data_IF_615906480782
#
_entry.id   IF_615906480782
#
_cell.length_a   1.000
_cell.length_b   1.000
_cell.length_c   1.000
_cell.angle_alpha   90.00
_cell.angle_beta   90.00
_cell.angle_gamma   90.00
#
_symmetry.space_group_name_H-M   'P 1'
#
loop_
_entity.id
_entity.type
_entity.pdbx_description
1 polymer ?
#
# COMPACT_ATOMS: atom_id res chain seq x y z
N UNK A 1 13.09 -14.40 -13.73
CA UNK A 1 11.87 -15.34 -13.77
C UNK A 1 11.65 -15.38 -12.36
N UNK A 2 12.69 -14.53 -11.71
CA UNK A 2 12.06 -14.28 -10.13
C UNK A 2 11.52 -13.00 -10.23
N UNK A 3 11.41 -12.26 -11.50
CA UNK A 3 11.51 -10.91 -11.17
C UNK A 3 9.58 -10.38 -10.45
N UNK A 4 9.13 -11.28 -11.56
CA UNK A 4 7.46 -11.14 -11.17
C UNK A 4 7.04 -11.22 -9.44
N UNK A 5 7.64 -12.55 -9.29
CA UNK A 5 7.65 -13.52 -7.89
C UNK A 5 8.61 -12.12 -6.89
N UNK A 6 9.64 -11.29 -7.10
CA UNK A 6 9.67 -10.80 -6.59
C UNK A 6 8.83 -9.42 -5.46
N UNK A 7 8.45 -8.52 -7.18
CA UNK A 7 7.17 -7.41 -7.33
C UNK A 7 6.02 -7.90 -6.25
N UNK A 8 5.36 -9.15 -6.58
CA UNK A 8 4.31 -9.31 -6.17
C UNK A 8 4.44 -9.87 -4.38
N UNK A 9 5.43 -10.53 -4.26
CA UNK A 9 5.73 -11.02 -2.74
C UNK A 9 6.12 -9.71 -1.94
N UNK A 10 6.52 -8.24 -2.49
CA UNK A 10 7.11 -7.21 -1.90
C UNK A 10 5.25 -6.32 -1.45
N UNK A 11 4.00 -6.52 -2.66
CA UNK A 11 2.92 -5.50 -2.92
C UNK A 11 2.34 -5.86 -1.47
N UNK A 12 1.91 -7.27 -1.01
CA UNK A 12 1.23 -7.61 -0.23
C UNK A 12 1.87 -7.43 1.11
N UNK A 13 3.11 -6.67 1.49
CA UNK A 13 3.79 -6.37 2.84
C UNK A 13 3.62 -4.97 3.19
N UNK A 14 3.89 -4.25 1.85
CA UNK A 14 3.08 -2.98 1.77
C UNK A 14 2.15 -2.56 1.67
N UNK A 15 0.69 -3.50 1.25
CA UNK A 15 -0.52 -3.03 2.05
C UNK A 15 -0.72 -3.52 3.27
N UNK A 16 0.04 -4.63 3.40
CA UNK A 16 -0.61 -4.53 5.33
C UNK A 16 0.37 -3.78 6.48
N UNK A 17 1.65 -2.91 6.18
CA UNK A 17 2.24 -1.71 6.86
C UNK A 17 1.63 -0.96 6.28
N UNK A 18 1.16 0.09 7.22
CA UNK A 18 0.90 1.67 6.96
C UNK A 18 2.02 2.30 6.53
N UNK A 19 2.98 1.92 6.73
CA UNK A 19 4.53 2.49 6.45
C UNK A 19 5.25 1.67 5.24
N UNK A 20 4.48 0.83 4.90
CA UNK A 20 5.09 -0.43 4.30
C UNK A 20 5.04 0.50 2.25
N UNK A 21 4.28 1.38 2.17
CA UNK A 21 4.47 2.08 0.54
C UNK A 21 4.16 3.40 0.90
N UNK A 22 4.82 4.44 0.78
CA UNK A 22 4.70 6.24 0.98
C UNK A 22 3.56 6.72 0.45
N UNK A 23 2.65 5.93 -0.77
CA UNK A 23 1.34 6.43 -1.11
C UNK A 23 0.49 5.92 0.15
N UNK A 24 0.63 4.88 1.13
CA UNK A 24 -0.40 4.67 1.66
C UNK A 24 -0.30 6.33 3.40
N UNK A 25 0.56 6.56 3.26
CA UNK A 25 0.38 7.36 4.07
C UNK A 25 -0.18 8.70 3.61
N UNK A 26 0.14 9.02 2.44
CA UNK A 26 -1.04 9.86 1.70
C UNK A 26 -2.65 9.55 1.65
N UNK A 27 -2.74 8.33 1.36
CA UNK A 27 -3.84 7.72 1.04
C UNK A 27 -4.72 8.14 2.62
N UNK A 28 -4.08 7.75 3.97
CA UNK A 28 -4.01 8.11 5.31
C UNK A 28 -4.37 9.86 5.41
N UNK A 29 -3.93 10.50 5.18
CA UNK A 29 -4.09 12.14 5.35
C UNK A 29 -5.46 11.93 4.62
N UNK A 30 -5.15 11.77 3.36
CA UNK A 30 -6.50 12.47 2.21
C UNK A 30 -7.93 11.71 3.12
N UNK A 31 -8.07 10.67 3.40
CA UNK A 31 -8.93 9.80 4.25
C UNK A 31 -9.51 10.40 4.95
N UNK A 32 -8.07 11.03 6.06
CA UNK A 32 -8.99 11.88 7.37
C UNK A 32 -9.33 13.15 6.56
N UNK A 33 -9.01 13.73 5.49
CA UNK A 33 -9.74 15.02 5.42
C UNK A 33 -11.38 14.61 4.64
N UNK A 34 -11.61 13.09 4.86
CA UNK A 34 -12.91 12.88 4.43
C UNK A 34 -13.55 12.33 5.50
N UNK A 35 -13.02 12.64 6.66
CA UNK A 35 -13.65 11.63 8.04
C UNK A 35 -13.31 10.35 8.52
N UNK A 36 -12.16 9.71 7.77
CA UNK A 36 -12.01 8.58 8.27
C UNK A 36 -10.29 8.60 8.70
N UNK A 37 -10.37 8.38 10.16
CA UNK A 37 -9.10 8.49 10.78
C UNK A 37 -8.31 6.97 10.56
N UNK A 38 -7.09 6.85 10.41
CA UNK A 38 -6.38 5.85 10.52
C UNK A 38 -5.21 5.56 11.45
N UNK A 39 -5.48 5.04 12.31
CA UNK A 39 -3.80 5.01 13.27
C UNK A 39 -3.82 3.65 12.35
N UNK A 40 -1.61 3.45 12.36
CA UNK A 40 -0.78 2.29 12.34
C UNK A 40 -1.78 1.14 12.79
N UNK A 41 -2.23 1.07 13.93
CA UNK A 41 -2.79 -0.17 14.22
C UNK A 41 -4.22 -0.62 13.97
N UNK A 42 -4.78 0.06 13.13
CA UNK A 42 -5.71 0.20 12.69
C UNK A 42 -6.18 -0.14 11.58
N UNK A 43 -5.05 0.61 10.73
CA UNK A 43 -4.63 0.11 9.31
C UNK A 43 -3.99 -1.55 9.31
N UNK A 44 -3.29 -1.49 10.37
CA UNK A 44 -2.44 -3.30 10.39
C UNK A 44 -3.80 -4.10 10.52
N UNK A 45 -4.40 -4.14 11.58
CA UNK A 45 -5.67 -4.68 12.00
C UNK A 45 -6.47 -4.91 10.78
N UNK A 46 -7.08 -3.98 9.98
CA UNK A 46 -7.99 -3.57 9.05
C UNK A 46 -7.47 -4.71 7.63
N UNK A 47 -6.03 -4.30 7.25
CA UNK A 47 -5.00 -5.59 6.35
C UNK A 47 -5.00 -6.11 6.78
N UNK A 48 -4.66 -7.13 7.84
CA UNK A 48 -4.51 -8.65 8.13
C UNK A 48 -4.94 -9.63 7.98
N UNK A 49 -6.15 -9.74 7.49
CA UNK A 49 -7.18 -11.04 6.89
C UNK A 49 -6.90 -11.08 5.46
N UNK A 50 -7.17 -9.90 4.61
CA UNK A 50 -7.14 -9.85 3.11
C UNK A 50 -5.86 -9.99 3.02
N UNK A 51 -4.94 -9.67 3.46
CA UNK A 51 -3.28 -9.51 3.55
C UNK A 51 -3.18 -10.78 3.76
N UNK A 52 -3.10 -11.50 4.33
CA UNK A 52 -2.74 -13.15 4.92
C UNK A 52 -3.22 -14.19 3.46
N UNK A 53 -4.80 -13.83 3.23
CA UNK A 53 -4.96 -14.39 2.45
C UNK A 53 -4.15 -15.13 1.02
N UNK A 54 -3.87 -13.35 0.56
CA UNK A 54 -3.23 -12.78 -0.29
C UNK A 54 -1.74 -13.19 -0.39
N UNK A 55 -1.47 -13.28 0.73
CA UNK A 55 0.22 -13.51 0.71
C UNK A 55 0.40 -15.06 1.04
N UNK A 56 -0.72 -16.06 1.11
CA UNK A 56 -0.35 -17.24 1.00
C UNK A 56 -0.95 -17.71 -0.38
N UNK A 57 -1.68 -16.90 -0.86
CA UNK A 57 -2.43 -17.82 -2.63
C UNK A 57 -1.42 -17.11 -3.90
N UNK A 58 -1.09 -15.69 -3.79
CA UNK A 58 -0.53 -15.18 -4.63
C UNK A 58 0.83 -16.19 -4.95
N UNK A 59 1.78 -16.29 -3.94
CA UNK A 59 2.74 -17.26 -4.60
C UNK A 59 2.88 -18.44 -5.28
N UNK A 60 1.57 -19.01 -5.04
CA UNK A 60 1.07 -20.55 -5.26
C UNK A 60 0.34 -19.65 -7.12
N UNK A 61 -0.03 -18.99 -6.89
CA UNK A 61 -1.10 -18.27 -8.81
C UNK A 61 0.41 -18.07 -9.21
N UNK A 62 1.09 -17.37 -8.65
CA UNK A 62 2.31 -16.66 -9.63
C UNK A 62 3.91 -18.02 -10.10
N UNK A 63 3.56 -19.47 -8.91
CA UNK A 63 3.91 -20.40 -9.23
C UNK A 63 3.44 -20.99 -10.46
N UNK A 64 2.43 -21.46 -10.83
CA UNK A 64 1.53 -22.09 -11.24
C UNK A 64 1.61 -21.23 -13.08
N UNK A 65 1.21 -19.82 -12.80
CA UNK A 65 1.49 -19.43 -13.88
C UNK A 65 3.16 -19.07 -14.50
N UNK A 66 4.14 -18.86 -14.09
CA UNK A 66 5.38 -18.33 -14.23
C UNK A 66 6.09 -19.62 -13.81
N UNK A 67 5.93 -21.45 -14.21
CA UNK A 67 6.58 -22.07 -13.53
C UNK A 67 7.52 -22.23 -14.07
N UNK A 68 8.87 -22.03 -12.90
CA UNK A 68 10.22 -21.64 -13.02
C UNK A 68 11.00 -23.28 -13.33
N UNK A 69 11.84 -22.63 -14.45
CA UNK A 69 12.84 -24.05 -15.30
C UNK A 69 13.23 -24.32 -14.15
N UNK A 70 14.14 -23.66 -12.99
CA UNK A 70 14.80 -24.35 -12.10
C UNK A 70 13.90 -23.88 -10.38
N UNK A 71 14.07 -25.54 -10.19
CA UNK A 71 13.16 -25.59 -9.15
C UNK A 71 14.05 -26.39 -7.97
N UNK A 72 15.34 -26.44 -8.11
CA UNK A 72 16.41 -26.59 -7.06
C UNK A 72 16.96 -26.25 -6.94
N UNK A 73 17.88 -25.55 -6.14
CA UNK A 73 19.46 -24.68 -5.95
C UNK A 73 19.91 -25.65 -4.82
N UNK A 74 20.55 -26.58 -5.16
CA UNK A 74 21.05 -27.52 -4.38
C UNK A 74 22.45 -26.05 -2.78
N UNK A 75 22.71 -25.72 -4.03
CA UNK A 75 23.81 -24.88 -3.39
C UNK A 75 23.34 -23.46 -2.44
N UNK A 76 22.37 -23.04 -2.68
CA UNK A 76 21.98 -21.95 -1.76
C UNK A 76 21.64 -21.71 -0.28
N UNK A 77 21.33 -23.15 0.35
CA UNK A 77 21.18 -23.50 1.66
C UNK A 77 23.03 -23.21 2.30
N UNK A 78 24.14 -23.79 0.99
CA UNK A 78 25.27 -23.85 1.82
C UNK A 78 25.63 -22.35 1.58
N UNK A 79 25.42 -21.85 0.65
CA UNK A 79 25.76 -20.41 0.22
C UNK A 79 25.25 -19.37 1.45
N UNK A 80 23.73 -19.18 1.66
CA UNK A 80 23.58 -18.97 2.69
C UNK A 80 24.05 -18.93 3.93
N UNK A 81 24.56 -20.34 4.43
CA UNK A 81 25.00 -20.94 5.24
C UNK A 81 26.76 -20.01 5.98
N UNK A 82 27.11 -20.24 4.52
CA UNK A 82 28.89 -19.59 4.35
C UNK A 82 28.69 -17.78 4.41
N UNK A 83 27.07 -17.31 4.32
CA UNK A 83 27.35 -15.67 4.31
C UNK A 83 26.55 -15.45 5.79
N UNK A 84 25.87 -16.47 5.86
CA UNK A 84 25.82 -16.02 7.67
C UNK A 84 26.75 -16.24 8.22
N UNK A 85 28.23 -17.06 8.32
CA UNK A 85 28.72 -17.34 9.26
C UNK A 85 29.93 -16.63 8.73
N UNK A 86 29.99 -15.56 7.65
CA UNK A 86 31.03 -15.33 7.72
C UNK A 86 30.73 -13.09 7.92
N UNK A 87 29.03 -13.22 7.85
CA UNK A 87 28.44 -12.06 9.01
C UNK A 87 29.04 -11.74 9.89
N UNK A 88 28.85 -13.24 11.09
CA UNK A 88 29.11 -13.49 12.01
C UNK A 88 28.19 -13.00 13.28
N UNK A 89 27.95 -13.06 14.63
CA UNK A 89 27.13 -12.73 15.62
C UNK A 89 26.80 -11.17 15.53
N UNK A 90 24.71 -10.60 15.61
CA UNK A 90 24.48 -9.66 15.59
C UNK A 90 25.14 -8.66 16.50
N UNK A 91 25.36 -7.45 16.04
CA UNK A 91 26.31 -6.17 16.50
C UNK A 91 25.63 -5.80 17.21
N UNK A 92 25.87 -5.18 18.17
CA UNK A 92 24.77 -3.99 19.19
C UNK A 92 23.84 -3.27 18.44
N UNK A 93 24.60 -2.70 17.47
CA UNK A 93 24.17 -1.46 16.34
C UNK A 93 22.43 -2.32 15.86
N UNK A 94 22.86 -3.58 15.44
CA UNK A 94 21.52 -4.05 14.83
C UNK A 94 20.63 -4.82 16.00
N UNK A 95 20.71 -5.16 17.16
CA UNK A 95 20.17 -5.19 18.11
C UNK A 95 18.93 -4.10 18.73
N UNK A 96 19.91 -3.00 18.34
CA UNK A 96 19.48 -1.88 19.13
C UNK A 96 18.35 -1.30 17.90
N UNK A 97 18.23 -1.65 17.03
CA UNK A 97 17.70 -1.51 16.00
C UNK A 97 16.06 -2.31 15.73
N UNK A 98 16.57 -3.26 16.46
CA UNK A 98 15.56 -4.56 16.08
C UNK A 98 14.66 -4.00 17.82
N UNK A 99 15.34 -3.81 18.51
CA UNK A 99 14.85 -3.33 19.34
C UNK A 99 13.73 -1.92 19.54
N UNK A 100 14.47 -1.12 18.67
CA UNK A 100 13.66 0.21 18.50
C UNK A 100 12.24 -0.04 17.22
N UNK A 101 12.51 -1.07 16.22
CA UNK A 101 11.54 -1.05 15.75
C UNK A 101 10.46 -1.80 16.56
N UNK A 102 10.80 -2.70 17.18
CA UNK A 102 9.43 -3.64 18.53
C UNK A 102 8.86 -2.50 18.90
N UNK A 103 9.52 -1.58 19.79
CA UNK A 103 9.00 0.27 20.30
C UNK A 103 8.16 0.69 19.35
N UNK A 104 8.56 1.02 18.06
CA UNK A 104 7.45 1.26 17.27
C UNK A 104 6.42 0.87 16.99
N UNK A 105 6.13 -1.01 17.13
CA UNK A 105 5.24 -1.35 16.86
C UNK A 105 4.30 -1.53 17.77
N UNK A 106 5.02 -1.52 19.15
CA UNK A 106 3.96 -1.44 20.23
C UNK A 106 3.63 -0.33 20.34
N UNK A 107 4.36 1.13 20.54
CA UNK A 107 3.26 2.81 19.94
C UNK A 107 2.45 2.57 19.03
N UNK A 108 2.74 1.60 17.81
CA UNK A 108 1.89 1.72 16.73
C UNK A 108 0.53 0.95 17.39
N UNK A 109 0.54 -0.02 17.58
CA UNK A 109 -0.48 -0.80 18.07
C UNK A 109 -1.41 -0.43 19.30
N UNK A 110 -0.84 0.25 20.49
CA UNK A 110 -1.50 1.05 21.80
C UNK A 110 -1.34 2.52 21.25
N UNK A 111 -0.97 2.97 20.82
CA UNK A 111 -0.93 4.42 20.31
C UNK A 111 -2.34 5.39 20.21
N UNK A 112 -3.70 4.57 20.36
CA UNK A 112 -4.80 4.98 20.55
C UNK A 112 -5.33 5.02 22.17
N UNK A 113 -4.69 3.75 22.86
CA UNK A 113 -5.02 3.63 24.15
C UNK A 113 -3.95 4.64 24.72
N UNK A 114 -2.77 5.01 24.54
CA UNK A 114 -1.85 5.60 24.80
C UNK A 114 -1.74 7.44 24.76
N UNK A 115 -2.68 7.58 23.79
CA UNK A 115 -2.96 9.01 22.90
C UNK A 115 -1.73 9.38 22.41
N UNK A 116 -1.14 8.62 21.82
CA UNK A 116 0.22 8.73 20.80
C UNK A 116 -0.12 8.77 19.24
N UNK A 117 0.29 9.58 18.96
CA UNK A 117 -0.18 9.54 17.35
C UNK A 117 1.02 9.06 16.68
N UNK A 118 0.81 8.01 15.59
CA UNK A 118 1.96 8.10 14.31
C UNK A 118 2.90 8.81 14.42
N UNK A 119 3.01 10.15 13.89
CA UNK A 119 4.15 10.88 14.11
C UNK A 119 4.71 10.84 14.96
N UNK A 120 4.05 11.17 16.43
CA UNK A 120 4.98 11.16 17.57
C UNK A 120 6.19 9.50 17.66
N UNK A 121 4.98 8.57 17.62
CA UNK A 121 5.30 7.55 17.78
C UNK A 121 7.17 7.23 16.84
N UNK A 122 7.02 7.83 15.81
CA UNK A 122 7.94 8.18 14.11
C UNK A 122 9.19 8.82 14.88
N UNK A 123 8.80 9.86 15.48
CA UNK A 123 9.76 11.10 16.48
C UNK A 123 10.39 10.20 17.22
N UNK A 124 9.85 9.58 18.06
CA UNK A 124 10.28 8.62 19.35
C UNK A 124 11.58 7.43 18.68
N UNK A 125 10.61 6.65 17.70
CA UNK A 125 11.88 6.39 16.90
C UNK A 125 13.18 6.76 16.32
N UNK A 126 13.04 7.44 15.70
CA UNK A 126 13.99 8.62 15.25
C UNK A 126 14.96 9.52 16.14
N UNK A 127 14.59 9.57 17.52
CA UNK A 127 14.96 10.04 19.16
C UNK A 127 15.80 8.77 19.38
N UNK A 128 15.56 7.65 19.07
CA UNK A 128 16.18 6.52 19.95
C UNK A 128 17.21 6.01 18.76
N UNK A 129 17.20 6.02 17.82
CA UNK A 129 18.13 5.41 16.98
C UNK A 129 19.44 6.70 16.84
N UNK A 130 19.14 8.18 16.88
CA UNK A 130 19.93 9.01 16.60
C UNK A 130 21.15 8.96 17.82
N UNK A 131 20.12 8.95 19.51
CA UNK A 131 20.82 8.86 20.81
C UNK A 131 21.63 7.62 21.47
N UNK A 132 21.02 6.38 20.46
CA UNK A 132 21.73 5.33 20.44
C UNK A 132 23.03 4.85 19.18
N UNK A 133 22.91 6.18 18.89
CA UNK A 133 24.68 6.34 18.00
C UNK A 133 24.38 5.19 16.60
N UNK A 134 23.45 4.46 16.67
CA UNK A 134 23.12 3.75 15.58
C UNK A 134 22.64 4.50 13.59
N UNK A 135 21.97 5.79 13.78
CA UNK A 135 21.98 6.89 13.16
C UNK A 135 22.99 7.97 13.50
N UNK A 136 23.30 8.28 12.20
CA UNK A 136 24.01 9.67 12.62
C UNK A 136 23.19 10.96 11.97
N UNK A 137 23.11 12.33 12.44
CA UNK A 137 22.60 13.50 11.93
C UNK A 137 22.86 13.28 10.39
N UNK A 138 24.68 12.91 10.36
CA UNK A 138 24.33 12.99 8.41
C UNK A 138 23.52 12.00 8.02
N UNK A 139 23.67 10.71 7.93
CA UNK A 139 22.61 9.68 7.72
C UNK A 139 20.77 10.38 7.45
N UNK A 140 20.32 11.34 8.32
CA UNK A 140 19.00 11.24 8.55
C UNK A 140 19.18 13.16 6.67
N UNK A 141 20.25 13.27 7.18
CA UNK A 141 20.24 14.95 5.81
C UNK A 141 20.32 14.32 4.54
N UNK A 142 21.07 12.96 4.62
CA UNK A 142 21.79 12.30 2.90
C UNK A 142 20.32 11.12 2.84
N UNK A 143 19.62 11.30 3.75
CA UNK A 143 18.43 10.48 3.13
C UNK A 143 17.33 11.15 2.34
N UNK A 144 17.73 11.37 0.92
CA UNK A 144 16.84 12.30 -0.24
C UNK A 144 15.47 11.71 0.18
N UNK A 145 15.30 10.67 -0.05
CA UNK A 145 14.08 10.22 -0.38
C UNK A 145 12.85 10.30 0.84
N UNK A 146 13.06 10.85 1.59
CA UNK A 146 12.15 10.70 2.77
C UNK A 146 12.14 12.47 2.40
N UNK A 147 12.99 13.32 2.34
CA UNK A 147 12.91 15.07 1.93
C UNK A 147 12.13 15.10 0.40
N UNK A 148 12.30 14.66 -0.34
CA UNK A 148 11.60 14.58 -1.89
C UNK A 148 9.99 14.23 -1.25
N UNK A 149 9.89 12.97 -0.68
CA UNK A 149 8.51 12.63 -0.33
C UNK A 149 8.17 13.86 0.47
N UNK A 150 8.51 14.43 1.54
CA UNK A 150 8.32 15.24 2.52
C UNK A 150 7.18 16.26 1.31
N UNK A 151 8.23 16.75 0.88
CA UNK A 151 8.08 18.06 -0.17
C UNK A 151 6.79 18.18 -1.03
N UNK A 152 6.77 16.79 -1.72
CA UNK A 152 5.44 16.57 -2.81
C UNK A 152 4.57 16.07 -2.36
N UNK A 153 4.23 15.34 -0.84
CA UNK A 153 3.32 15.06 0.07
C UNK A 153 2.46 16.58 0.54
N UNK A 154 3.50 17.49 0.74
CA UNK A 154 2.97 18.61 1.43
C UNK A 154 2.29 19.33 0.27
N UNK A 155 2.87 19.59 -0.61
CA UNK A 155 2.42 20.16 -2.49
C UNK A 155 0.85 19.76 -2.76
N UNK A 156 1.01 18.19 -2.72
CA UNK A 156 -0.53 17.80 -3.20
C UNK A 156 -1.46 17.88 -2.14
N UNK A 157 -1.27 17.70 -1.06
CA UNK A 157 -2.12 17.52 -0.02
C UNK A 157 -2.64 18.87 0.51
N UNK A 158 -2.02 20.14 -0.27
CA UNK A 158 -1.92 21.40 -0.29
C UNK A 158 -3.06 21.62 -1.34
N UNK A 159 -2.72 20.68 -2.77
CA UNK A 159 -3.74 20.84 -3.64
C UNK A 159 -5.20 20.63 -3.61
N UNK A 160 -5.13 19.04 -2.89
CA UNK A 160 -6.07 18.65 -2.82
C UNK A 160 -7.19 19.34 -1.89
N UNK A 161 -6.86 19.63 -0.99
CA UNK A 161 -7.36 20.76 -0.30
C UNK A 161 -8.07 22.40 -0.80
N UNK A 162 -7.18 22.43 -1.42
CA UNK A 162 -7.62 23.42 -2.47
C UNK A 162 -9.16 23.37 -3.54
N UNK A 163 -8.75 22.20 -4.05
CA UNK A 163 -9.66 21.13 -4.43
C UNK A 163 -11.09 20.92 -3.82
N UNK A 164 -10.71 20.63 -2.57
CA UNK A 164 -12.20 20.06 -1.38
C UNK A 164 -12.54 21.71 -1.52
N UNK A 165 -12.01 22.57 -0.62
CA UNK A 165 -12.40 23.93 -0.76
C UNK A 165 -13.02 25.14 -1.89
N UNK A 166 -12.87 24.78 -3.35
CA UNK A 166 -13.80 24.83 -3.98
C UNK A 166 -14.88 24.26 -4.82
N UNK A 167 -14.96 23.12 -3.80
CA UNK A 167 -16.62 22.50 -4.16
C UNK A 167 -15.92 21.55 -5.50
N UNK A 168 -15.29 21.09 -6.19
CA UNK A 168 -14.68 20.43 -7.04
C UNK A 168 -15.02 18.78 -6.87
N UNK A 169 -14.42 18.62 -5.40
CA UNK A 169 -15.35 17.01 -5.32
C UNK A 169 -16.68 16.51 -5.33
N UNK A 170 -17.38 17.97 -4.79
CA UNK A 170 -19.12 17.68 -4.47
C UNK A 170 -19.31 17.91 -6.07
N UNK A 171 -18.96 19.19 -7.18
CA UNK A 171 -19.48 18.91 -8.26
C UNK A 171 -19.71 17.89 -9.50
N UNK A 172 -17.91 17.72 -9.15
CA UNK A 172 -17.50 16.47 -10.06
C UNK A 172 -18.73 14.75 -9.27
N UNK A 173 -18.47 14.84 -8.34
CA UNK A 173 -19.51 13.94 -7.47
C UNK A 173 -20.89 14.13 -7.91
N UNK A 174 -21.19 15.15 -8.42
CA UNK A 174 -22.92 15.26 -8.18
C UNK A 174 -22.98 15.22 -10.01
N UNK A 175 -21.90 15.46 -11.15
CA UNK A 175 -21.72 15.11 -12.40
C UNK A 175 -21.62 13.34 -12.57
N UNK A 176 -21.13 12.79 -12.08
CA UNK A 176 -21.04 11.64 -11.99
C UNK A 176 -22.27 10.88 -11.51
N UNK A 177 -22.50 11.45 -10.33
CA UNK A 177 -24.01 10.72 -9.81
C UNK A 177 -25.36 10.87 -10.45
N UNK A 178 -25.36 11.92 -11.62
CA UNK A 178 -26.69 12.62 -12.14
C UNK A 178 -26.29 11.72 -13.52
N UNK A 179 -24.83 11.15 -13.67
CA UNK A 179 -24.73 10.23 -15.14
C UNK A 179 -24.83 8.88 -14.59
N UNK A 180 -24.47 8.54 -13.05
CA UNK A 180 -24.47 7.00 -12.72
C UNK A 180 -25.96 6.89 -11.95
N UNK A 181 -26.44 7.76 -11.11
CA UNK A 181 -27.54 7.76 -10.44
C UNK A 181 -28.91 7.10 -10.88
N UNK A 182 -29.20 7.65 -11.98
CA UNK A 182 -30.27 7.49 -13.34
C UNK A 182 -29.78 6.03 -13.55
N UNK A 183 -29.42 5.29 -13.79
CA UNK A 183 -29.03 3.75 -14.14
C UNK A 183 -29.01 3.07 -12.72
N UNK A 184 -28.33 3.54 -11.53
CA UNK A 184 -28.56 2.55 -10.01
C UNK A 184 -28.73 2.72 -9.01
N UNK A 185 -29.93 3.52 -9.01
CA UNK A 185 -31.19 3.74 -8.20
C UNK A 185 -31.52 2.28 -8.12
N UNK A 186 -31.17 1.56 -6.59
CA UNK A 186 -31.46 0.66 -6.27
C UNK A 186 -29.83 -0.62 -6.11
N UNK A 187 -29.12 -0.42 -6.59
CA UNK A 187 -27.73 -1.17 -6.88
C UNK A 187 -27.12 -1.16 -5.51
N UNK A 188 -26.53 -2.43 -4.99
CA UNK A 188 -25.92 -2.57 -3.99
C UNK A 188 -24.62 -1.52 -3.46
N UNK A 189 -24.24 -1.06 -3.05
CA UNK A 189 -23.03 0.01 -2.44
C UNK A 189 -21.65 -0.85 -3.15
N UNK A 190 -22.01 -2.38 -2.83
CA UNK A 190 -20.57 -3.12 -2.97
C UNK A 190 -20.38 -3.08 -4.36
N UNK A 191 -21.62 -3.38 -5.42
CA UNK A 191 -21.69 -3.35 -6.85
C UNK A 191 -21.00 -1.81 -7.05
N UNK A 192 -21.18 -0.86 -6.60
CA UNK A 192 -20.31 0.40 -7.21
C UNK A 192 -19.18 0.85 -6.55
N UNK A 193 -19.23 0.06 -5.57
CA UNK A 193 -17.27 -0.12 -4.77
C UNK A 193 -16.87 -0.87 -5.47
N UNK A 194 -16.80 -1.81 -6.52
CA UNK A 194 -16.40 -2.47 -7.06
C UNK A 194 -16.27 -2.04 -8.33
N UNK A 195 -16.91 -1.19 -8.88
CA UNK A 195 -17.08 -0.44 -10.54
C UNK A 195 -15.71 0.74 -9.88
N UNK A 196 -16.32 1.48 -9.04
CA UNK A 196 -15.30 2.86 -8.44
C UNK A 196 -13.88 2.17 -8.29
N UNK A 197 -13.28 1.01 -7.92
CA UNK A 197 -12.65 0.69 -7.11
C UNK A 197 -11.93 0.11 -8.71
N UNK A 198 -12.32 -0.81 -9.41
CA UNK A 198 -11.46 -1.12 -10.71
C UNK A 198 -11.63 0.07 -12.05
N UNK A 199 -12.02 1.24 -12.15
CA UNK A 199 -11.99 2.11 -12.48
C UNK A 199 -10.25 3.06 -11.47
N UNK A 200 -10.63 2.84 -10.75
CA UNK A 200 -9.50 3.27 -9.91
C UNK A 200 -8.48 2.86 -10.22
N UNK A 201 -8.28 1.47 -9.95
CA UNK A 201 -6.89 0.19 -10.30
C UNK A 201 -6.67 0.27 -11.39
N UNK A 202 -7.43 0.32 -12.54
CA UNK A 202 -6.85 0.02 -14.06
C UNK A 202 -6.41 1.25 -14.48
N UNK A 203 -7.11 2.75 -13.88
CA UNK A 203 -6.72 3.84 -14.51
C UNK A 203 -4.67 3.64 -14.60
N UNK A 204 -4.44 3.24 -13.56
CA UNK A 204 -2.97 3.21 -13.24
C UNK A 204 -1.98 2.69 -14.26
N UNK A 205 -2.91 1.65 -15.48
CA UNK A 205 -2.22 1.51 -16.43
C UNK A 205 -1.42 2.95 -17.00
N UNK A 206 -1.87 3.93 -17.31
CA UNK A 206 -1.96 5.25 -17.12
C UNK A 206 -0.86 6.15 -16.46
N UNK A 207 -0.36 5.66 -15.08
CA UNK A 207 0.58 6.20 -14.50
C UNK A 207 1.58 5.93 -14.42
N UNK A 208 3.19 5.84 -14.26
CA UNK A 208 4.58 6.03 -13.77
C UNK A 208 4.57 6.01 -12.62
N UNK A 209 3.55 6.36 -11.61
CA UNK A 209 3.55 6.35 -10.44
C UNK A 209 2.63 6.46 -9.72
N UNK A 210 2.50 5.34 -8.70
CA UNK A 210 1.27 5.36 -7.83
C UNK A 210 1.08 6.50 -6.52
N UNK A 211 2.42 7.13 -6.68
CA UNK A 211 2.01 8.18 -5.58
C UNK A 211 1.56 9.93 -6.20
N UNK A 212 1.86 9.61 -7.75
CA UNK A 212 1.01 10.54 -8.47
C UNK A 212 -0.10 9.97 -8.86
N UNK A 213 -0.88 9.14 -8.65
CA UNK A 213 -2.28 8.85 -8.99
C UNK A 213 -3.03 8.81 -7.75
N UNK A 214 -2.11 8.58 -6.75
CA UNK A 214 -3.25 8.87 -5.26
C UNK A 214 -3.11 10.20 -4.59
N UNK A 215 -2.27 11.25 -5.41
CA UNK A 215 -2.37 12.24 -5.47
C UNK A 215 -3.74 12.70 -5.90
N UNK A 216 -3.32 12.26 -7.26
CA UNK A 216 -4.70 13.14 -8.13
C UNK A 216 -5.62 12.49 -7.71
N UNK A 217 -6.12 11.32 -7.83
CA UNK A 217 -7.37 10.56 -7.91
C UNK A 217 -7.86 9.92 -6.73
N UNK A 218 -6.99 10.04 -5.53
CA UNK A 218 -7.67 9.52 -4.66
C UNK A 218 -8.84 9.75 -3.75
N UNK A 219 -8.85 11.10 -3.24
CA UNK A 219 -9.88 12.05 -2.63
C UNK A 219 -10.67 12.63 -3.87
N UNK A 220 -10.74 12.13 -5.33
CA UNK A 220 -11.81 12.47 -6.39
C UNK A 220 -12.89 11.39 -6.26
N UNK A 221 -12.26 9.96 -6.42
CA UNK A 221 -12.61 8.60 -6.11
C UNK A 221 -13.44 8.55 -4.73
N UNK A 222 -12.79 8.95 -3.90
CA UNK A 222 -13.44 8.63 -2.10
C UNK A 222 -14.36 9.86 -2.09
N UNK A 223 -14.41 10.39 -2.66
CA UNK A 223 -15.95 11.68 -2.69
C UNK A 223 -16.59 11.48 -3.92
N UNK A 224 -16.58 10.83 -4.93
CA UNK A 224 -17.87 10.25 -5.45
C UNK A 224 -18.26 9.03 -4.70
N UNK A 225 -17.57 8.07 -4.57
CA UNK A 225 -18.11 6.68 -3.59
C UNK A 225 -19.05 7.26 -2.16
N UNK A 226 -18.58 8.34 -1.65
CA UNK A 226 -18.99 8.75 -0.42
C UNK A 226 -20.81 9.41 -0.80
N UNK A 227 -20.70 10.15 -2.26
CA UNK A 227 -21.81 10.98 -2.74
C UNK A 227 -22.63 9.75 -3.13
N UNK A 228 -22.42 8.53 -3.84
CA UNK A 228 -23.09 7.62 -4.17
C UNK A 228 -23.72 6.82 -2.44
N UNK A 229 -23.55 6.85 -1.64
CA UNK A 229 -23.85 6.71 -0.58
C UNK A 229 -23.17 5.20 -0.74
N UNK A 230 -21.72 4.84 -0.35
CA UNK A 230 -20.85 4.21 -0.08
C UNK A 230 -20.12 4.41 1.62
N UNK A 231 -20.56 3.23 2.25
CA UNK A 231 -19.62 3.61 4.12
C UNK A 231 -18.20 3.86 3.65
N UNK A 232 -17.61 5.53 4.56
CA UNK A 232 -16.56 6.04 4.03
C UNK A 232 -15.59 5.06 4.39
N UNK A 233 -15.27 4.06 5.15
CA UNK A 233 -14.10 3.52 5.60
C UNK A 233 -14.16 2.67 4.81
N UNK A 234 -14.86 1.29 4.24
CA UNK A 234 -14.60 0.41 3.10
C UNK A 234 -13.74 1.27 1.99
N UNK A 235 -14.47 2.16 1.50
CA UNK A 235 -14.43 3.16 0.17
C UNK A 235 -12.84 3.51 0.41
N UNK A 236 -12.63 4.35 1.48
CA UNK A 236 -11.30 4.80 1.48
C UNK A 236 -9.91 3.56 2.05
N UNK A 237 -10.30 2.73 2.83
CA UNK A 237 -9.51 1.26 3.02
C UNK A 237 -9.57 0.76 1.37
N UNK A 238 -10.33 0.39 0.74
CA UNK A 238 -10.41 -0.24 -0.35
C UNK A 238 -9.32 0.67 -1.51
N UNK A 239 -10.11 1.93 -1.85
CA UNK A 239 -8.79 2.43 -2.45
C UNK A 239 -7.35 2.67 -1.62
N UNK A 240 -6.87 2.87 -0.79
CA UNK A 240 -6.05 3.08 0.22
C UNK A 240 -4.64 0.90 -0.43
N UNK A 241 -5.84 0.38 -0.36
CA UNK A 241 -4.85 -1.13 -0.11
C UNK A 241 -5.12 -1.34 -1.53
N UNK A 242 -5.77 -1.22 -2.67
CA UNK A 242 -5.59 -1.15 -3.94
C UNK A 242 -4.54 -0.78 -4.67
N UNK A 243 -4.21 1.06 -4.39
CA UNK A 243 -3.43 1.34 -2.91
C UNK A 243 -1.89 0.91 -3.84
N UNK A 244 -1.75 0.07 -2.87
CA UNK A 244 -0.40 -0.40 -2.63
C UNK A 244 -0.12 -2.34 -3.59
N UNK A 245 -1.00 -2.60 -4.11
CA UNK A 245 -1.52 -4.03 -5.04
C UNK A 245 -1.44 -3.74 -6.63
N UNK A 246 -1.40 -2.66 -6.85
CA UNK A 246 -1.29 -2.63 -8.58
C UNK A 246 0.34 -2.11 -9.04
N UNK A 247 1.15 -2.43 -7.93
CA UNK A 247 2.80 -2.36 -8.50
C UNK A 247 3.00 -3.88 -9.67
N UNK A 248 2.03 -4.62 -9.87
CA UNK A 248 2.45 -6.00 -10.46
C UNK A 248 1.74 -5.29 -11.65
N UNK A 249 1.08 -4.73 -12.36
CA UNK A 249 0.28 -4.83 -13.18
C UNK A 249 1.44 -4.55 -14.83
N UNK A 250 2.19 -3.59 -14.53
CA UNK A 250 3.31 -3.37 -15.08
C UNK A 250 4.41 -3.38 -14.94
N UNK A 251 5.36 -2.95 -15.53
CA UNK A 251 7.20 -3.15 -15.59
C UNK A 251 6.96 -1.78 -14.87
N UNK A 252 6.80 -0.74 -14.69
CA UNK A 252 6.48 0.61 -15.02
C UNK A 252 5.95 1.52 -13.65
N UNK A 253 4.78 0.56 -13.16
CA UNK A 253 4.05 1.07 -12.45
C UNK A 253 4.93 1.40 -10.67
N UNK A 254 5.85 1.04 -10.37
CA UNK A 254 6.74 1.22 -9.42
C UNK A 254 8.16 1.40 -9.84
N UNK A 255 8.92 1.89 -8.88
CA UNK A 255 10.67 1.99 -8.97
C UNK A 255 11.31 0.55 -9.33
N UNK A 256 10.47 -0.21 -8.50
CA UNK A 256 11.26 -1.76 -8.65
C UNK A 256 10.95 -2.50 -9.95
N UNK A 257 9.74 -2.39 -10.41
CA UNK A 257 9.54 -2.72 -11.84
C UNK A 257 10.73 -2.72 -12.97
N UNK A 258 11.06 -1.24 -13.17
CA UNK A 258 11.87 -1.18 -14.46
C UNK A 258 13.74 -2.22 -13.55
N UNK A 259 13.83 -2.15 -12.49
CA UNK A 259 15.21 -2.52 -11.87
C UNK A 259 15.18 -4.43 -12.16
N UNK A 260 13.71 -4.47 -11.83
CA UNK A 260 13.79 -6.49 -12.10
C UNK A 260 12.96 -6.55 -13.33
N UNK A 261 12.76 -5.97 -14.28
CA UNK A 261 12.42 -5.91 -15.69
C UNK A 261 13.95 -5.76 -16.29
N UNK A 262 14.09 -4.82 -16.19
CA UNK A 262 15.97 -3.95 -16.81
C UNK A 262 17.04 -5.43 -16.48
N UNK A 263 16.69 -6.55 -15.71
CA UNK A 263 17.29 -7.38 -15.61
C UNK A 263 17.39 -9.17 -17.10
N UNK A 264 16.23 -8.24 -18.13
CA UNK A 264 15.82 -9.16 -18.75
C UNK A 264 15.33 -10.17 -19.12
N UNK A 265 15.13 -11.06 -18.04
CA UNK A 265 14.62 -12.40 -17.02
C UNK A 265 13.07 -12.96 -17.75
N UNK A 266 12.64 -11.77 -17.66
CA UNK A 266 10.78 -12.31 -18.03
C UNK A 266 10.12 -11.22 -19.55
N UNK A 267 9.89 -11.62 -20.25
CA UNK A 267 9.04 -11.27 -21.45
C UNK A 267 8.14 -10.01 -21.11
N UNK A 268 7.89 -9.30 -21.78
CA UNK A 268 6.59 -7.77 -21.30
C UNK A 268 4.90 -8.81 -21.09
N UNK A 269 4.94 -9.62 -22.06
CA UNK A 269 3.83 -10.02 -22.16
C UNK A 269 3.33 -11.02 -20.92
N UNK A 270 4.49 -11.63 -20.77
CA UNK A 270 4.31 -12.60 -19.46
C UNK A 270 4.22 -11.97 -17.84
N UNK A 271 5.10 -10.78 -18.02
CA UNK A 271 4.80 -9.49 -16.92
C UNK A 271 3.29 -9.23 -16.64
N UNK A 272 2.81 -8.58 -17.89
CA UNK A 272 1.67 -7.81 -17.87
C UNK A 272 0.24 -8.87 -17.82
N UNK A 273 0.18 -10.40 -18.53
CA UNK A 273 -0.59 -11.61 -18.18
C UNK A 273 -0.61 -11.72 -16.49
N UNK A 274 0.53 -12.18 -16.09
CA UNK A 274 0.73 -12.80 -14.62
C UNK A 274 0.09 -11.19 -13.78
N UNK A 275 0.24 -10.14 -13.72
CA UNK A 275 0.28 -8.64 -13.04
C UNK A 275 -1.32 -8.77 -13.22
N UNK A 276 -2.18 -8.98 -13.76
CA UNK A 276 -3.58 -8.72 -14.93
C UNK A 276 -3.94 -9.84 -13.85
N UNK A 277 -3.98 -11.00 -14.10
CA UNK A 277 -4.50 -12.48 -13.40
C UNK A 277 -4.55 -12.09 -11.64
N UNK A 278 -3.32 -11.82 -11.39
CA UNK A 278 -2.51 -11.43 -9.82
C UNK A 278 -3.89 -10.19 -9.14
N UNK A 279 -4.01 -9.22 -10.12
CA UNK A 279 -4.78 -8.09 -9.80
C UNK A 279 -6.20 -8.40 -9.80
N UNK A 280 -6.90 -9.11 -10.42
CA UNK A 280 -8.36 -9.94 -10.55
C UNK A 280 -8.47 -10.80 -9.48
N UNK A 281 -7.16 -11.39 -8.53
CA UNK A 281 -7.55 -12.19 -7.44
C UNK A 281 -7.31 -11.91 -6.33
N UNK A 282 -6.35 -10.25 -6.33
CA UNK A 282 -5.81 -9.16 -5.04
C UNK A 282 -7.37 -8.96 -4.60
N UNK A 283 -8.16 -8.07 -6.20
CA UNK A 283 -9.58 -7.73 -5.92
C UNK A 283 -10.59 -7.77 -5.38
N UNK A 284 -10.96 -9.88 -6.01
CA UNK A 284 -11.56 -10.71 -5.42
C UNK A 284 -11.60 -10.55 -3.75
N UNK A 285 -10.18 -11.18 -3.20
CA UNK A 285 -10.01 -11.08 -1.93
C UNK A 285 -10.41 -10.02 -1.53
N UNK A 286 -9.97 -8.88 -1.82
CA UNK A 286 -10.10 -7.78 -0.75
C UNK A 286 -11.63 -7.35 -0.66
N UNK A 287 -12.56 -7.20 -1.94
CA UNK A 287 -13.59 -7.15 -2.24
C UNK A 287 -14.87 -8.50 -1.47
N UNK A 288 -14.16 -9.57 -0.66
CA UNK A 288 -14.71 -10.42 -0.19
C UNK A 288 -14.56 -10.78 1.34
N UNK A 289 -13.25 -10.99 1.59
CA UNK A 289 -12.54 -11.43 2.56
C UNK A 289 -12.75 -9.93 3.18
N UNK A 290 -12.30 -9.08 2.48
CA UNK A 290 -11.26 -7.61 3.36
C UNK A 290 -12.67 -6.64 3.26
N UNK A 291 -14.15 -7.01 2.98
CA UNK A 291 -15.71 -6.66 3.46
C UNK A 291 -15.55 -7.38 4.33
N UNK A 292 -15.91 -8.96 4.36
CA UNK A 292 -16.49 -9.51 5.40
C UNK A 292 -15.55 -9.10 6.74
N UNK A 293 -14.39 -8.93 6.72
CA UNK A 293 -13.61 -8.75 7.28
C UNK A 293 -14.07 -7.41 8.59
N UNK A 294 -13.81 -6.47 7.61
CA UNK A 294 -13.95 -4.85 7.93
C UNK A 294 -15.72 -4.76 8.64
N UNK A 295 -16.80 -5.70 8.00
CA UNK A 295 -17.69 -5.66 8.83
C UNK A 295 -17.85 -6.13 10.22
N UNK A 296 -16.68 -7.34 10.45
CA UNK A 296 -16.42 -8.12 11.90
C UNK A 296 -15.79 -7.09 12.67
N UNK A 297 -14.87 -5.90 12.01
CA UNK A 297 -14.53 -5.21 13.08
C UNK A 297 -15.07 -3.54 13.03
N UNK A 298 -16.73 -3.66 12.69
CA UNK A 298 -17.79 -2.36 13.19
C UNK A 298 -17.08 -1.19 12.02
N UNK A 299 -16.47 -1.37 10.79
CA UNK A 299 -16.51 -0.49 9.87
C UNK A 299 -16.93 -0.51 8.81
N UNK A 300 -18.41 -0.63 8.94
CA UNK A 300 -19.61 -0.55 8.14
C UNK A 300 -20.70 -1.54 8.76
#
# INVERSE_FOLDING_TARGET
>A
LLSPWLGNRTDVPAALFMTGYTGNLLAVKLAANAGVTLSWGSWFIAALLPCLVSFLIVPLLVYWLTRPEIKHTPDAPDLARKELAQMGSMARGEWLMLATVGVLLVLGLFGGSLGVDATTASFVGLSILLLSGVLTWEDVKSEKGAWDTLIWFAALLMMANQLKKLGFTSWFGNLIGDSIGSTMHGTSWIIILLLLNAAYFYTHYFFASGNAQIAALYAVFLGVGLHLNIPAAPMALMLAFTSSLYCSLTQYTHARGPILFGAGYVPTGVWWRTGFIISLFNQAVFLTVGLAWWKVLGLY
#
